data_IF_785253664342
#
_entry.id   IF_785253664342
#
_cell.length_a   1.000
_cell.length_b   1.000
_cell.length_c   1.000
_cell.angle_alpha   90.00
_cell.angle_beta   90.00
_cell.angle_gamma   90.00
#
_symmetry.space_group_name_H-M   'P 1'
#
loop_
_entity.id
_entity.type
_entity.pdbx_description
1 polymer ?
#
# COMPACT_ATOMS: atom_id res chain seq x y z
N UNK A 1 -22.61 50.86 -35.35
CA UNK A 1 -22.39 51.82 -34.37
C UNK A 1 -22.29 52.11 -32.92
N UNK A 2 -20.97 53.13 -32.73
CA UNK A 2 -20.60 53.64 -31.28
C UNK A 2 -20.35 52.97 -30.71
N UNK A 3 -18.88 52.22 -30.40
CA UNK A 3 -18.16 53.34 -29.67
C UNK A 3 -17.80 52.94 -27.94
N UNK A 4 -16.59 52.23 -27.75
CA UNK A 4 -15.48 52.71 -27.30
C UNK A 4 -15.54 53.20 -26.33
N UNK A 5 -15.28 52.97 -24.61
CA UNK A 5 -14.33 53.58 -24.05
C UNK A 5 -12.94 52.67 -23.26
N UNK A 6 -11.98 53.19 -23.38
CA UNK A 6 -11.10 53.01 -22.87
C UNK A 6 -10.62 53.44 -22.04
N UNK A 7 -10.36 52.55 -20.29
CA UNK A 7 -9.62 53.80 -19.06
C UNK A 7 -8.33 52.79 -18.55
N UNK A 8 -7.37 53.11 -19.46
CA UNK A 8 -6.18 52.66 -18.39
C UNK A 8 -5.94 53.31 -17.23
N UNK A 9 -5.83 52.20 -16.57
CA UNK A 9 -5.35 52.48 -14.67
C UNK A 9 -4.75 51.94 -13.79
N UNK A 10 -2.98 52.26 -14.81
CA UNK A 10 -2.01 51.96 -13.51
C UNK A 10 -2.01 52.08 -12.53
N UNK A 11 -1.43 51.45 -11.28
CA UNK A 11 -1.36 51.59 -10.26
C UNK A 11 -1.16 50.16 -9.33
N UNK A 12 0.38 50.45 -9.08
CA UNK A 12 1.15 50.80 -8.13
C UNK A 12 1.43 49.05 -8.10
N UNK A 13 2.70 48.31 -8.16
CA UNK A 13 3.32 47.20 -7.78
C UNK A 13 3.48 47.42 -6.38
N UNK A 14 2.95 47.03 -5.20
CA UNK A 14 3.31 47.01 -3.78
C UNK A 14 4.22 45.69 -3.88
N UNK A 15 5.43 45.69 -3.64
CA UNK A 15 6.19 44.10 -3.65
C UNK A 15 5.54 43.84 -1.97
N UNK A 16 4.81 42.86 -1.94
CA UNK A 16 3.96 42.37 -0.59
C UNK A 16 5.51 41.22 -0.31
N UNK A 17 6.60 41.96 0.67
CA UNK A 17 7.50 40.93 1.04
C UNK A 17 6.95 39.40 1.19
N UNK A 18 7.17 38.44 0.79
CA UNK A 18 6.65 36.93 1.37
C UNK A 18 7.30 37.20 2.88
N UNK A 19 6.40 37.48 3.76
CA UNK A 19 5.93 36.72 5.12
C UNK A 19 6.45 35.54 4.83
N UNK A 20 8.08 34.86 5.26
CA UNK A 20 8.09 32.82 5.32
C UNK A 20 7.01 32.44 6.88
N UNK A 21 5.92 32.48 5.80
CA UNK A 21 5.05 31.55 6.48
C UNK A 21 5.64 30.57 7.58
N UNK A 22 5.67 30.36 9.05
CA UNK A 22 6.13 29.27 9.58
C UNK A 22 5.01 28.54 9.61
N UNK A 23 5.05 27.65 8.75
CA UNK A 23 4.09 26.89 8.25
C UNK A 23 3.26 26.44 9.59
N UNK A 24 2.10 26.24 9.77
CA UNK A 24 1.37 25.35 10.61
C UNK A 24 1.78 24.43 11.18
N UNK A 25 2.28 24.02 12.98
CA UNK A 25 2.47 22.81 13.25
C UNK A 25 2.26 21.99 12.55
N UNK A 26 2.60 20.89 12.31
CA UNK A 26 2.25 19.56 11.65
C UNK A 26 1.52 18.61 12.60
N UNK A 27 0.64 18.40 13.12
CA UNK A 27 0.28 17.39 13.52
C UNK A 27 0.28 15.86 13.44
N UNK A 28 0.42 15.09 13.67
CA UNK A 28 0.25 13.12 13.37
C UNK A 28 -0.84 13.66 12.13
N UNK A 29 -1.89 13.92 12.95
CA UNK A 29 -3.69 13.74 12.34
C UNK A 29 -3.62 14.47 10.74
N UNK A 30 -2.40 16.02 10.97
CA UNK A 30 -2.56 16.65 9.94
C UNK A 30 -1.57 15.67 8.97
N UNK A 31 -0.63 15.27 8.89
CA UNK A 31 0.39 14.38 8.24
C UNK A 31 -0.33 12.98 7.74
N UNK A 32 -1.30 12.18 8.39
CA UNK A 32 -2.60 11.17 8.15
C UNK A 32 -3.60 11.93 6.62
N UNK A 33 -3.97 13.15 7.00
CA UNK A 33 -4.96 13.07 6.44
C UNK A 33 -4.01 13.67 4.63
N UNK A 34 -2.89 14.31 4.88
CA UNK A 34 -2.40 14.71 3.53
C UNK A 34 -1.47 13.41 3.18
N UNK A 35 -1.13 12.82 4.05
CA UNK A 35 -0.36 11.48 3.39
C UNK A 35 -1.51 10.34 2.56
N UNK A 36 -2.54 10.38 3.28
CA UNK A 36 -3.80 9.62 2.43
C UNK A 36 -4.56 10.12 1.41
N UNK A 37 -4.42 11.18 1.57
CA UNK A 37 -4.72 12.36 -0.10
C UNK A 37 -4.14 12.33 -1.28
N UNK A 38 -2.30 12.24 -0.83
CA UNK A 38 -1.55 12.91 -1.90
C UNK A 38 -0.32 11.52 -2.19
N UNK A 39 -0.16 10.68 -1.29
CA UNK A 39 0.68 9.34 -1.73
C UNK A 39 0.79 8.51 -2.45
N UNK A 40 1.35 7.74 -2.87
CA UNK A 40 1.11 7.89 -4.38
C UNK A 40 0.53 5.87 -4.33
N UNK A 41 1.15 5.08 -3.31
CA UNK A 41 0.57 3.56 -3.12
C UNK A 41 -0.97 3.43 -2.58
N UNK A 42 -1.24 4.61 -2.32
CA UNK A 42 -2.85 4.93 -1.42
C UNK A 42 -3.83 5.15 -3.06
N UNK A 43 -3.07 5.90 -3.66
CA UNK A 43 -3.88 6.85 -4.80
C UNK A 43 -3.72 5.31 -6.26
N UNK A 44 -2.62 4.56 -5.86
CA UNK A 44 -2.28 3.43 -6.67
C UNK A 44 -3.88 2.69 -6.56
N UNK A 45 -3.93 1.94 -4.99
CA UNK A 45 -4.71 0.87 -4.83
C UNK A 45 -6.07 1.55 -4.88
N UNK A 46 -6.69 2.71 -5.06
CA UNK A 46 -7.58 3.35 -4.77
C UNK A 46 -8.29 3.22 -6.40
N UNK A 47 -7.52 3.36 -7.58
CA UNK A 47 -7.75 3.03 -8.60
C UNK A 47 -7.92 1.45 -8.97
N UNK A 48 -7.15 0.67 -8.39
CA UNK A 48 -7.25 -0.76 -8.51
C UNK A 48 -8.74 -0.88 -7.97
N UNK A 49 -9.07 -0.88 -7.13
CA UNK A 49 -10.32 -0.58 -6.57
C UNK A 49 -11.45 -0.48 -7.06
N UNK A 50 -11.67 0.55 -8.20
CA UNK A 50 -12.37 1.24 -9.16
C UNK A 50 -12.32 0.55 -10.38
N UNK A 51 -11.07 -0.49 -10.93
CA UNK A 51 -11.10 -0.97 -11.82
C UNK A 51 -11.89 -2.39 -11.25
N UNK A 52 -11.48 -2.93 -10.36
CA UNK A 52 -12.27 -3.96 -9.52
C UNK A 52 -14.01 -3.80 -9.46
N UNK A 53 -14.62 -2.55 -9.25
CA UNK A 53 -15.74 -1.83 -9.19
C UNK A 53 -16.23 -1.84 -10.68
N UNK A 54 -15.41 -1.48 -11.63
CA UNK A 54 -15.62 -1.54 -13.26
C UNK A 54 -16.35 -2.91 -13.36
N UNK A 55 -15.17 -3.94 -13.09
CA UNK A 55 -15.48 -5.12 -13.88
C UNK A 55 -16.41 -5.64 -13.24
N UNK A 56 -16.79 -5.87 -12.21
CA UNK A 56 -18.13 -6.46 -11.21
C UNK A 56 -19.50 -6.23 -11.95
N UNK A 57 -19.77 -5.85 -13.59
CA UNK A 57 -20.59 -5.57 -13.89
C UNK A 57 -21.42 -6.50 -14.49
N UNK A 58 -22.96 -6.69 -15.14
CA UNK A 58 -23.01 -8.12 -15.76
C UNK A 58 -22.93 -8.18 -17.38
N UNK A 59 -22.66 -7.41 -18.17
CA UNK A 59 -21.91 -7.59 -19.33
C UNK A 59 -20.60 -7.97 -18.90
N UNK A 60 -19.76 -7.97 -18.15
CA UNK A 60 -18.22 -8.44 -17.91
C UNK A 60 -18.54 -9.97 -17.66
N UNK A 61 -19.42 -10.48 -16.95
CA UNK A 61 -20.05 -11.48 -16.65
C UNK A 61 -20.40 -12.14 -17.85
N UNK A 62 -20.57 -12.02 -18.84
CA UNK A 62 -21.40 -12.52 -20.08
C UNK A 62 -22.63 -12.25 -20.03
N UNK A 63 -23.64 -12.19 -19.54
CA UNK A 63 -25.18 -11.82 -19.07
C UNK A 63 -26.07 -11.18 -20.15
N UNK A 64 -24.95 -10.14 -20.77
CA UNK A 64 -25.39 -9.28 -22.09
C UNK A 64 -25.08 -9.47 -23.25
N UNK A 65 -25.72 -9.85 -24.47
CA UNK A 65 -25.09 -10.02 -25.92
C UNK A 65 -24.26 -9.22 -26.49
N UNK A 66 -23.29 -9.61 -27.14
CA UNK A 66 -22.03 -8.84 -28.05
C UNK A 66 -23.03 -8.69 -29.52
N UNK A 67 -22.55 -7.86 -29.78
CA UNK A 67 -22.38 -6.58 -31.19
C UNK A 67 -21.98 -6.43 -31.96
N UNK A 68 -21.50 -7.07 -33.32
CA UNK A 68 -20.38 -7.00 -33.58
C UNK A 68 -20.57 -6.48 -34.86
N UNK A 69 -19.75 -5.64 -36.01
CA UNK A 69 -19.79 -5.59 -37.31
C UNK A 69 -18.30 -6.45 -37.72
N UNK A 70 -18.60 -6.90 -38.96
CA UNK A 70 -17.53 -7.84 -39.55
C UNK A 70 -17.90 -7.48 -40.71
N UNK A 71 -16.67 -7.36 -41.47
CA UNK A 71 -16.68 -7.11 -43.06
C UNK A 71 -15.31 -8.24 -43.91
N UNK A 72 -15.28 -9.29 -44.88
CA UNK A 72 -14.67 -9.85 -45.24
C UNK A 72 -14.54 -9.82 -46.57
N UNK A 73 -13.60 -9.84 -46.86
CA UNK A 73 -13.22 -10.48 -48.70
C UNK A 73 -12.49 -11.86 -48.69
N UNK A 74 -13.03 -13.08 -49.25
CA UNK A 74 -11.74 -14.31 -49.88
C UNK A 74 -12.13 -14.51 -50.93
N UNK A 75 -10.72 -14.91 -51.85
CA UNK A 75 -10.82 -15.38 -53.15
C UNK A 75 -10.23 -16.91 -52.90
N UNK A 76 -10.50 -17.75 -53.54
CA UNK A 76 -10.60 -19.24 -53.64
C UNK A 76 -9.74 -19.40 -55.09
N UNK A 77 -8.50 -20.16 -55.19
CA UNK A 77 -8.03 -20.39 -56.91
C UNK A 77 -8.43 -22.24 -56.42
N UNK A 78 -9.53 -22.96 -57.42
CA UNK A 78 -9.37 -24.03 -56.99
C UNK A 78 -9.51 -24.76 -58.33
N UNK A 79 -8.76 -26.10 -58.02
CA UNK A 79 -9.08 -27.12 -59.27
C UNK A 79 -9.80 -28.11 -59.06
N UNK A 80 -10.70 -28.69 -59.47
CA UNK A 80 -12.28 -29.31 -59.61
C UNK A 80 -12.10 -30.23 -60.80
N UNK A 81 -12.09 -31.78 -60.34
CA UNK A 81 -12.24 -32.77 -61.00
C UNK A 81 -13.75 -33.31 -60.42
N UNK A 82 -14.71 -33.10 -61.49
CA UNK A 82 -16.23 -33.63 -61.43
C UNK A 82 -15.99 -35.01 -62.39
N UNK A 83 -16.91 -36.12 -61.82
CA UNK A 83 -17.03 -37.68 -61.85
C UNK A 83 -18.52 -37.73 -62.31
N UNK A 84 -18.83 -37.48 -62.90
CA UNK A 84 -20.96 -37.59 -62.60
C UNK A 84 -20.98 -38.79 -62.84
N UNK A 85 -22.03 -39.79 -62.08
CA UNK A 85 -22.49 -40.95 -62.23
C UNK A 85 -22.82 -41.08 -63.80
N UNK A 86 -22.90 -40.93 -64.74
CA UNK A 86 -23.47 -41.17 -66.24
C UNK A 86 -22.35 -40.01 -66.96
N UNK A 87 -21.66 -40.33 -67.59
CA UNK A 87 -20.96 -39.24 -68.49
C UNK A 87 -19.25 -39.30 -67.95
N UNK A 88 -18.33 -38.67 -69.19
CA UNK A 88 -16.80 -38.65 -68.80
C UNK A 88 -16.62 -37.62 -67.87
N UNK A 89 -15.63 -38.05 -66.86
CA UNK A 89 -14.92 -37.08 -66.12
C UNK A 89 -14.31 -35.64 -66.27
N UNK A 90 -15.01 -34.40 -65.52
CA UNK A 90 -14.77 -33.19 -66.61
C UNK A 90 -13.53 -32.77 -65.60
N UNK A 91 -12.44 -31.83 -66.07
CA UNK A 91 -11.38 -31.05 -64.67
C UNK A 91 -11.84 -29.84 -65.32
N UNK A 92 -12.05 -28.87 -64.31
CA UNK A 92 -11.88 -27.25 -64.58
C UNK A 92 -10.41 -26.84 -64.01
N UNK A 93 -9.64 -25.94 -64.29
CA UNK A 93 -8.44 -25.33 -63.68
C UNK A 93 -8.22 -24.11 -63.65
N UNK A 94 -7.80 -23.59 -62.40
CA UNK A 94 -8.43 -21.88 -62.10
C UNK A 94 -8.87 -21.35 -61.93
N UNK A 95 -10.47 -22.16 -61.38
CA UNK A 95 -11.76 -21.56 -60.86
C UNK A 95 -11.83 -20.43 -59.76
N UNK A 96 -11.62 -19.35 -59.85
CA UNK A 96 -11.24 -17.88 -59.02
C UNK A 96 -12.81 -17.31 -58.32
N UNK A 97 -13.15 -18.09 -57.69
CA UNK A 97 -14.26 -17.83 -56.77
C UNK A 97 -13.99 -16.55 -55.96
N UNK A 98 -14.32 -15.41 -55.54
CA UNK A 98 -14.45 -14.40 -54.34
C UNK A 98 -15.97 -14.41 -53.69
N UNK A 99 -15.13 -14.30 -52.63
CA UNK A 99 -16.84 -13.53 -51.78
C UNK A 99 -16.23 -12.27 -51.00
N UNK A 100 -17.30 -11.58 -51.11
CA UNK A 100 -17.55 -10.39 -50.39
C UNK A 100 -18.71 -10.34 -49.21
N UNK A 101 -18.26 -10.34 -47.83
CA UNK A 101 -19.47 -10.31 -47.22
C UNK A 101 -19.61 -8.79 -45.92
N UNK A 102 -20.39 -8.97 -45.51
CA UNK A 102 -20.63 -7.14 -44.78
C UNK A 102 -22.10 -7.59 -44.31
N UNK A 103 -21.58 -7.33 -42.66
CA UNK A 103 -22.60 -7.59 -41.84
C UNK A 103 -22.89 -7.57 -40.40
N UNK A 104 -23.78 -7.41 -39.81
CA UNK A 104 -24.15 -7.32 -38.13
C UNK A 104 -24.49 -8.48 -37.74
N UNK A 105 -23.28 -8.81 -36.05
CA UNK A 105 -23.60 -10.05 -36.03
C UNK A 105 -24.48 -9.84 -34.23
N UNK A 106 -25.24 -10.82 -34.25
CA UNK A 106 -25.52 -10.56 -32.00
C UNK A 106 -25.16 -11.78 -32.25
N UNK A 107 -24.04 -12.55 -30.89
CA UNK A 107 -24.14 -13.88 -30.25
C UNK A 107 -24.60 -13.44 -28.72
N UNK A 108 -25.17 -14.00 -28.58
CA UNK A 108 -25.85 -14.52 -27.02
C UNK A 108 -25.74 -15.59 -26.27
N UNK A 109 -24.95 -15.76 -24.68
CA UNK A 109 -25.36 -16.97 -24.40
C UNK A 109 -26.54 -16.98 -23.31
N UNK A 110 -27.68 -17.57 -23.73
CA UNK A 110 -28.73 -17.52 -23.27
C UNK A 110 -28.61 -18.55 -21.48
N UNK A 111 -27.85 -19.69 -21.98
CA UNK A 111 -28.04 -20.53 -20.78
C UNK A 111 -26.42 -21.46 -20.93
N UNK A 112 -25.62 -21.60 -19.74
CA UNK A 112 -24.82 -22.30 -20.17
C UNK A 112 -23.99 -23.33 -18.42
N UNK A 113 -25.67 -23.58 -17.86
CA UNK A 113 -25.03 -24.66 -16.76
C UNK A 113 -25.31 -23.35 -15.46
N UNK A 114 -25.25 -22.10 -15.67
CA UNK A 114 -25.10 -21.26 -14.61
C UNK A 114 -23.82 -20.65 -14.40
N UNK A 115 -22.73 -20.82 -15.43
CA UNK A 115 -21.53 -20.77 -15.53
C UNK A 115 -21.37 -18.92 -15.16
N UNK A 116 -22.33 -18.06 -16.29
CA UNK A 116 -22.59 -16.61 -16.30
C UNK A 116 -22.71 -16.31 -15.23
N UNK A 117 -24.06 -16.61 -14.40
CA UNK A 117 -24.19 -16.25 -13.08
C UNK A 117 -23.23 -16.85 -12.02
N UNK A 118 -22.77 -17.63 -12.11
CA UNK A 118 -21.55 -18.00 -10.78
C UNK A 118 -20.33 -17.61 -11.37
N UNK A 119 -20.17 -16.75 -12.50
CA UNK A 119 -18.58 -15.73 -12.68
C UNK A 119 -19.32 -14.35 -12.10
N UNK A 120 -20.67 -14.16 -12.14
CA UNK A 120 -21.18 -12.59 -11.46
C UNK A 120 -21.07 -12.65 -10.30
N UNK A 121 -21.06 -13.73 -9.97
CA UNK A 121 -20.66 -13.90 -8.45
C UNK A 121 -19.77 -13.81 -7.84
N UNK A 122 -18.68 -14.26 -8.93
CA UNK A 122 -17.26 -14.20 -8.33
C UNK A 122 -16.75 -12.94 -9.00
N UNK A 123 -17.04 -12.03 -9.87
CA UNK A 123 -16.79 -10.61 -10.23
C UNK A 123 -17.37 -10.05 -8.76
N UNK A 124 -18.30 -10.03 -8.06
CA UNK A 124 -18.60 -9.19 -6.84
C UNK A 124 -17.58 -9.57 -5.67
N UNK A 125 -17.20 -11.17 -5.81
CA UNK A 125 -16.51 -11.04 -4.72
C UNK A 125 -15.10 -10.66 -4.87
N UNK A 126 -14.99 -10.52 -5.50
CA UNK A 126 -13.43 -9.74 -6.40
C UNK A 126 -13.62 -8.46 -6.06
N UNK A 127 -14.75 -7.93 -5.88
CA UNK A 127 -14.86 -6.31 -6.14
C UNK A 127 -14.51 -6.11 -4.32
N UNK A 128 -15.50 -7.15 -3.76
CA UNK A 128 -15.19 -6.84 -2.23
C UNK A 128 -13.44 -7.32 -1.74
N UNK A 129 -12.95 -7.85 -2.38
CA UNK A 129 -12.01 -8.55 -1.79
C UNK A 129 -10.79 -6.88 -2.23
N UNK A 130 -11.32 -6.14 -3.73
CA UNK A 130 -10.78 -5.00 -3.94
C UNK A 130 -10.66 -3.84 -2.83
N UNK A 131 -12.18 -4.14 -2.40
CA UNK A 131 -11.87 -2.71 -0.80
C UNK A 131 -11.51 -3.36 0.03
N UNK A 132 -10.95 -4.89 0.42
CA UNK A 132 -10.22 -5.28 1.26
C UNK A 132 -8.79 -5.10 1.26
N UNK A 133 -7.99 -5.07 0.33
CA UNK A 133 -6.86 -4.96 0.21
C UNK A 133 -6.52 -3.45 -0.39
N UNK A 134 -7.81 -2.23 -0.82
CA UNK A 134 -7.61 -0.78 -0.02
C UNK A 134 -7.19 -0.58 1.26
N UNK A 135 -8.20 -1.38 1.86
CA UNK A 135 -8.48 -1.05 3.87
C UNK A 135 -6.97 -1.86 3.83
N UNK A 136 -6.14 -2.65 3.56
CA UNK A 136 -5.26 -3.08 4.02
C UNK A 136 -3.88 -2.42 3.63
N UNK A 137 -3.85 -1.84 2.85
CA UNK A 137 -2.85 -0.75 1.80
C UNK A 137 -2.80 0.32 2.77
N UNK A 138 -4.16 0.72 3.60
CA UNK A 138 -4.24 2.14 4.32
C UNK A 138 -3.85 2.24 5.46
N UNK A 139 -4.17 0.56 5.82
CA UNK A 139 -3.84 0.03 7.57
C UNK A 139 -2.44 0.44 7.73
N UNK A 140 -2.06 -0.36 6.48
CA UNK A 140 -0.58 0.01 6.22
C UNK A 140 0.30 1.19 6.43
N UNK A 141 -0.16 1.88 5.37
CA UNK A 141 0.37 3.42 5.43
C UNK A 141 -0.22 4.09 6.62
N UNK A 142 -1.16 3.77 7.39
CA UNK A 142 -1.54 4.88 8.93
C UNK A 142 -0.17 4.52 9.70
N UNK A 143 0.24 3.04 9.67
CA UNK A 143 0.82 2.80 10.66
C UNK A 143 2.33 3.40 10.44
N UNK A 144 2.69 2.66 9.19
CA UNK A 144 3.96 3.27 8.76
C UNK A 144 4.51 4.54 9.24
N UNK A 145 3.51 5.69 8.55
CA UNK A 145 3.60 6.94 8.40
C UNK A 145 3.24 7.43 10.18
N UNK A 146 2.63 6.87 11.02
CA UNK A 146 2.58 7.11 12.45
C UNK A 146 4.00 6.26 13.19
N UNK A 147 4.27 5.44 13.04
CA UNK A 147 5.84 5.27 13.36
C UNK A 147 7.30 5.95 12.82
N UNK A 148 7.14 6.96 11.60
CA UNK A 148 7.83 7.29 11.10
C UNK A 148 7.92 8.68 11.64
N UNK A 149 6.25 8.82 11.83
CA UNK A 149 6.00 10.38 13.17
C UNK A 149 6.76 10.70 13.72
N UNK A 150 6.89 9.41 14.67
CA UNK A 150 6.84 9.16 16.06
C UNK A 150 8.96 8.86 16.18
N UNK A 151 9.38 8.55 15.32
CA UNK A 151 10.57 8.32 15.09
C UNK A 151 11.49 9.70 14.94
N UNK A 152 10.92 10.37 13.80
CA UNK A 152 11.17 11.91 13.75
C UNK A 152 11.09 12.73 15.17
N UNK A 153 10.54 12.54 15.71
CA UNK A 153 9.87 13.38 17.58
C UNK A 153 11.29 12.58 18.16
N UNK A 154 11.38 11.41 17.85
CA UNK A 154 12.48 10.51 19.09
C UNK A 154 13.84 11.26 18.70
N UNK A 155 13.84 11.27 17.34
CA UNK A 155 15.40 11.41 16.72
C UNK A 155 15.79 13.66 16.65
N UNK A 156 14.86 13.69 16.88
CA UNK A 156 14.43 15.71 17.22
C UNK A 156 15.00 15.40 18.88
N UNK A 157 14.21 15.15 19.47
CA UNK A 157 14.52 15.15 21.13
C UNK A 157 15.99 14.79 21.43
N UNK A 158 16.14 13.27 20.77
CA UNK A 158 17.81 13.02 20.78
C UNK A 158 18.72 14.08 20.67
N UNK A 159 18.47 14.92 19.44
CA UNK A 159 19.10 16.07 18.90
C UNK A 159 19.41 17.01 20.32
N UNK A 160 18.25 17.38 20.46
CA UNK A 160 18.48 18.13 21.42
C UNK A 160 19.20 17.65 22.83
N UNK A 161 19.44 16.35 23.44
CA UNK A 161 20.37 16.05 24.51
C UNK A 161 21.19 16.51 24.05
N UNK A 162 21.63 15.73 22.97
CA UNK A 162 23.21 15.98 22.08
C UNK A 162 23.91 17.79 21.94
N UNK A 163 23.09 18.26 22.07
CA UNK A 163 22.85 19.78 21.64
C UNK A 163 23.23 20.26 23.05
N UNK A 164 22.59 20.16 24.21
CA UNK A 164 22.71 19.77 25.55
C UNK A 164 23.90 19.46 26.05
N UNK A 165 24.36 18.01 25.59
CA UNK A 165 26.14 17.58 26.07
C UNK A 165 26.66 18.76 25.66
N UNK A 166 26.93 18.99 24.45
CA UNK A 166 27.64 19.67 23.33
C UNK A 166 28.06 20.98 24.31
N UNK A 167 26.75 21.72 25.08
CA UNK A 167 27.38 22.77 26.01
C UNK A 167 27.65 22.60 26.82
N UNK A 168 27.33 21.70 28.16
CA UNK A 168 27.49 20.94 28.97
C UNK A 168 29.51 20.82 29.02
N UNK A 169 29.80 20.57 27.59
CA UNK A 169 31.38 19.50 27.47
C UNK A 169 32.12 20.45 27.23
N UNK A 170 31.56 21.72 26.86
CA UNK A 170 32.44 23.42 26.70
C UNK A 170 32.20 23.91 27.01
N UNK A 171 31.62 24.33 28.57
CA UNK A 171 31.39 24.63 29.35
C UNK A 171 32.45 24.03 30.95
N UNK A 172 32.42 23.00 30.66
CA UNK A 172 33.52 22.18 31.26
C UNK A 172 35.20 22.14 30.51
N UNK A 173 35.15 21.83 29.29
CA UNK A 173 36.66 22.39 28.61
C UNK A 173 36.83 23.99 28.83
N UNK A 174 35.81 24.58 28.95
CA UNK A 174 36.44 26.73 29.45
C UNK A 174 36.68 25.89 30.68
N UNK A 175 36.22 25.56 31.94
CA UNK A 175 36.69 25.69 32.90
C UNK A 175 37.72 25.09 33.26
N UNK A 176 38.20 23.88 32.93
CA UNK A 176 39.66 23.64 32.34
C UNK A 176 40.64 23.81 32.15
N UNK A 177 40.13 24.51 31.15
CA UNK A 177 41.25 26.18 30.34
C UNK A 177 41.35 27.17 31.11
N UNK A 178 40.82 27.24 32.02
CA UNK A 178 40.82 28.23 33.27
C UNK A 178 41.52 28.21 34.47
N UNK A 179 41.34 26.76 35.11
CA UNK A 179 41.72 26.13 36.08
C UNK A 179 43.75 25.79 35.53
N UNK A 180 43.72 25.10 34.12
CA UNK A 180 44.88 25.21 33.87
C UNK A 180 46.10 26.38 33.47
N UNK A 181 45.30 27.18 33.21
CA UNK A 181 46.13 28.64 33.38
C UNK A 181 46.71 29.21 34.95
N UNK A 182 45.86 28.46 36.10
CA UNK A 182 46.27 29.24 37.16
C UNK A 182 46.94 27.96 37.69
N UNK A 183 47.34 27.10 36.96
CA UNK A 183 48.04 25.83 37.67
C UNK A 183 47.27 24.72 38.74
N UNK A 184 45.96 24.72 38.52
CA UNK A 184 45.27 23.81 39.38
C UNK A 184 44.87 22.42 38.60
N UNK A 185 45.17 22.58 37.29
CA UNK A 185 44.51 21.12 36.62
C UNK A 185 45.88 21.41 35.77
N UNK A 186 45.82 20.00 35.49
CA UNK A 186 47.09 18.94 34.72
C UNK A 186 46.97 19.49 33.01
N UNK A 187 47.82 19.28 32.01
CA UNK A 187 47.84 19.42 30.56
C UNK A 187 46.60 17.84 30.48
N UNK A 188 46.88 16.57 31.25
CA UNK A 188 46.46 16.18 30.73
C UNK A 188 44.25 16.31 31.28
N UNK A 189 44.08 16.82 32.02
CA UNK A 189 42.85 17.22 32.08
C UNK A 189 42.47 18.33 31.06
N UNK A 190 43.29 18.87 30.65
CA UNK A 190 42.96 19.77 29.26
C UNK A 190 42.70 19.23 28.22
N UNK A 191 43.43 18.01 27.91
CA UNK A 191 43.33 16.89 26.76
C UNK A 191 42.13 16.37 26.69
N UNK A 192 42.11 15.74 27.97
CA UNK A 192 40.76 14.93 28.24
C UNK A 192 39.39 15.34 28.06
N UNK A 193 39.21 16.55 28.76
CA UNK A 193 38.15 17.61 28.54
C UNK A 193 38.42 17.97 26.95
N UNK A 194 39.09 18.34 25.86
CA UNK A 194 38.86 18.55 24.70
C UNK A 194 39.25 17.32 24.09
N UNK A 195 39.22 15.67 24.04
CA UNK A 195 38.58 15.03 23.70
C UNK A 195 37.15 14.65 23.77
N UNK A 196 36.74 14.43 25.27
CA UNK A 196 35.07 14.52 25.36
C UNK A 196 34.52 15.60 24.44
N UNK A 197 34.41 17.03 24.54
CA UNK A 197 33.74 18.11 23.54
C UNK A 197 34.19 17.89 22.27
N UNK A 198 34.89 17.28 21.54
CA UNK A 198 34.94 16.33 20.27
C UNK A 198 34.46 15.56 20.15
N UNK A 199 34.35 14.89 21.18
CA UNK A 199 33.46 13.51 20.76
C UNK A 199 31.55 13.40 21.25
N UNK A 200 31.60 14.32 21.43
CA UNK A 200 30.02 15.20 22.09
C UNK A 200 29.52 15.51 20.86
N UNK A 201 30.43 16.92 19.91
CA UNK A 201 29.99 17.22 19.07
C UNK A 201 29.86 16.35 17.82
N UNK A 202 30.68 15.33 17.59
CA UNK A 202 30.90 14.29 16.32
C UNK A 202 29.40 13.96 16.56
N UNK A 203 29.24 13.10 18.02
CA UNK A 203 27.57 12.86 17.96
C UNK A 203 26.74 13.60 17.69
N UNK A 204 26.85 14.96 18.01
CA UNK A 204 25.65 16.19 17.78
C UNK A 204 25.64 15.93 16.27
N UNK A 205 26.81 16.05 15.60
CA UNK A 205 27.24 16.47 13.81
C UNK A 205 26.13 15.03 13.78
N UNK A 206 26.10 13.56 14.11
CA UNK A 206 25.44 12.25 13.63
C UNK A 206 23.76 11.94 13.52
N UNK A 207 23.50 12.91 14.71
CA UNK A 207 22.42 13.28 14.88
C UNK A 207 21.93 14.05 14.29
N UNK A 208 22.29 14.76 13.46
CA UNK A 208 21.32 16.16 12.67
C UNK A 208 21.87 15.52 11.25
N UNK A 209 22.11 14.40 11.06
CA UNK A 209 22.30 13.41 9.85
C UNK A 209 20.90 12.67 9.91
N UNK A 210 20.74 11.87 11.12
CA UNK A 210 19.54 10.81 11.18
C UNK A 210 17.99 11.65 11.20
N UNK A 211 18.06 13.15 12.24
CA UNK A 211 17.06 13.94 11.77
C UNK A 211 16.76 14.13 10.25
N UNK A 212 17.68 14.78 9.83
CA UNK A 212 17.42 14.98 8.39
C UNK A 212 17.08 13.78 7.07
N UNK A 213 17.43 12.71 7.44
CA UNK A 213 17.19 11.36 6.72
C UNK A 213 15.53 11.14 7.25
N UNK A 214 15.05 11.13 8.64
CA UNK A 214 13.69 11.26 8.90
C UNK A 214 12.67 11.88 8.38
N UNK A 215 13.16 12.90 8.53
CA UNK A 215 12.23 14.48 7.48
C UNK A 215 11.92 14.03 6.38
N UNK A 216 12.90 13.60 5.31
CA UNK A 216 13.49 13.14 4.15
C UNK A 216 12.08 11.99 3.65
N UNK A 217 12.34 10.97 4.69
CA UNK A 217 11.57 9.93 4.83
C UNK A 217 10.04 10.29 5.24
N UNK A 218 9.54 11.00 5.75
CA UNK A 218 8.42 11.43 6.35
C UNK A 218 7.89 12.57 5.16
N UNK A 219 8.33 13.14 4.46
CA UNK A 219 8.44 13.89 3.13
C UNK A 219 8.16 13.15 2.07
N UNK A 220 8.87 11.75 1.63
CA UNK A 220 8.30 10.95 0.44
C UNK A 220 7.66 10.17 1.20
N UNK A 221 6.71 9.87 2.29
CA UNK A 221 5.66 9.53 2.41
C UNK A 221 4.07 10.68 2.19
N UNK A 222 4.49 11.53 2.53
CA UNK A 222 3.79 12.94 2.13
C UNK A 222 3.54 13.07 0.69
N UNK A 223 4.20 12.69 -0.17
CA UNK A 223 4.61 12.69 -1.61
C UNK A 223 4.74 14.48 -1.74
N UNK A 224 5.23 14.70 -1.27
CA UNK A 224 6.05 16.40 -1.29
C UNK A 224 6.60 16.49 -2.15
N UNK A 225 6.32 17.34 -3.32
CA UNK A 225 7.40 17.86 -4.38
C UNK A 225 9.16 18.50 -3.14
N UNK A 226 8.85 18.79 -2.60
CA UNK A 226 10.52 19.36 -1.87
C UNK A 226 10.60 18.04 -0.35
N UNK A 227 11.68 17.29 -0.77
CA UNK A 227 11.91 16.28 0.17
C UNK A 227 12.77 17.00 1.20
N UNK A 228 13.48 17.82 0.60
CA UNK A 228 14.16 18.99 2.06
C UNK A 228 13.23 19.97 2.39
N UNK A 229 12.09 19.94 1.89
CA UNK A 229 11.23 20.60 3.11
C UNK A 229 11.48 20.83 4.17
N UNK A 230 11.12 21.92 4.93
CA UNK A 230 10.94 21.57 6.36
C UNK A 230 9.72 21.34 6.97
N UNK A 231 9.51 20.44 8.12
CA UNK A 231 8.56 20.21 8.97
C UNK A 231 8.56 20.60 9.98
N UNK A 232 7.75 21.20 10.50
CA UNK A 232 7.70 21.35 12.08
C UNK A 232 6.71 21.00 12.57
N UNK A 233 7.48 20.13 13.28
CA UNK A 233 6.45 18.83 14.22
C UNK A 233 6.13 19.76 15.33
N UNK A 234 5.36 19.70 16.10
CA UNK A 234 5.14 20.19 17.43
C UNK A 234 4.63 19.43 19.12
N UNK A 235 4.63 18.02 18.67
CA UNK A 235 5.04 17.13 19.76
C UNK A 235 6.27 16.80 20.09
N UNK A 236 6.31 17.11 21.16
CA UNK A 236 7.82 17.35 22.24
C UNK A 236 7.65 15.79 23.20
N UNK A 237 6.88 15.39 23.38
CA UNK A 237 6.63 14.04 23.74
C UNK A 237 6.00 12.55 23.07
N UNK A 238 6.30 11.43 23.50
CA UNK A 238 5.77 10.24 22.65
C UNK A 238 4.69 9.83 23.58
N UNK A 239 3.63 10.00 23.26
CA UNK A 239 2.16 9.90 24.21
C UNK A 239 2.21 8.38 24.06
N UNK A 240 2.24 7.16 25.01
CA UNK A 240 2.19 5.68 25.43
C UNK A 240 0.62 5.69 25.89
N UNK A 241 -0.61 5.05 25.34
CA UNK A 241 -1.76 4.35 25.87
C UNK A 241 -1.05 3.46 26.48
N UNK A 242 -1.61 2.89 27.35
CA UNK A 242 -1.14 2.06 28.60
C UNK A 242 -2.41 1.17 28.90
N UNK A 243 -3.64 1.22 28.63
CA UNK A 243 -5.02 0.99 28.63
C UNK A 243 -5.36 -0.22 27.70
N UNK A 244 -4.28 -0.44 26.67
CA UNK A 244 -4.82 -1.85 26.07
C UNK A 244 -5.07 -2.95 26.50
N UNK A 245 -5.82 -3.43 26.32
CA UNK A 245 -6.59 -4.88 27.06
C UNK A 245 -6.27 -6.13 26.12
N UNK A 246 -6.18 -7.28 26.34
CA UNK A 246 -5.61 -8.41 25.46
C UNK A 246 -7.13 -9.26 25.09
N UNK A 247 -7.49 -9.40 26.19
CA UNK A 247 -9.27 -9.88 25.47
C UNK A 247 -10.00 -9.38 24.48
N UNK A 248 -9.63 -8.06 24.55
CA UNK A 248 -10.39 -7.11 23.20
C UNK A 248 -9.42 -7.13 22.06
N UNK A 249 -8.46 -7.15 22.22
CA UNK A 249 -7.17 -7.21 21.18
C UNK A 249 -7.23 -8.33 20.20
N UNK A 250 -7.53 -9.61 20.84
CA UNK A 250 -7.56 -10.60 20.39
C UNK A 250 -9.22 -10.76 19.88
N UNK A 251 -10.15 -10.76 20.29
CA UNK A 251 -11.13 -10.89 19.98
C UNK A 251 -11.81 -9.55 18.59
N UNK A 252 -10.93 -8.29 18.75
CA UNK A 252 -11.20 -7.60 17.75
C UNK A 252 -10.09 -8.26 15.99
N UNK A 253 -9.07 -8.54 16.36
CA UNK A 253 -8.00 -9.17 15.55
C UNK A 253 -8.72 -10.16 14.93
N UNK A 254 -9.36 -11.04 15.59
CA UNK A 254 -10.43 -12.20 15.05
C UNK A 254 -11.88 -11.82 14.02
N UNK A 255 -12.10 -11.00 14.05
CA UNK A 255 -13.42 -10.52 13.66
C UNK A 255 -13.21 -9.21 12.64
N UNK A 256 -12.21 -8.25 12.65
CA UNK A 256 -12.12 -7.05 12.25
C UNK A 256 -10.64 -7.04 11.43
N UNK A 257 -9.78 -8.12 11.48
CA UNK A 257 -8.31 -8.13 10.61
C UNK A 257 -8.81 -8.18 9.17
N UNK A 258 -8.42 -7.42 8.48
CA UNK A 258 -9.25 -6.93 6.62
C UNK A 258 -8.42 -8.16 6.04
N UNK A 259 -7.22 -8.67 6.76
CA UNK A 259 -6.04 -9.85 5.87
C UNK A 259 -6.56 -11.23 6.20
N UNK A 260 -7.42 -11.62 7.10
CA UNK A 260 -8.16 -12.62 7.83
C UNK A 260 -9.42 -12.68 6.61
N UNK A 261 -10.36 -11.29 6.19
CA UNK A 261 -11.45 -11.45 6.13
C UNK A 261 -11.14 -11.54 4.37
N UNK A 262 -9.91 -10.43 3.69
CA UNK A 262 -9.36 -11.64 2.61
C UNK A 262 -9.65 -12.52 2.23
N UNK A 263 -8.20 -13.55 3.10
CA UNK A 263 -8.64 -15.00 3.40
C UNK A 263 -9.95 -15.41 3.10
N UNK A 264 -11.11 -15.43 3.68
CA UNK A 264 -12.15 -16.03 3.63
C UNK A 264 -13.06 -16.01 2.59
N UNK A 265 -12.85 -14.41 1.54
CA UNK A 265 -12.79 -14.44 0.61
C UNK A 265 -12.21 -15.20 -0.94
N UNK A 266 -11.14 -15.62 -0.59
CA UNK A 266 -10.32 -16.04 -1.21
C UNK A 266 -10.81 -17.80 -1.19
N UNK A 267 -11.42 -18.31 0.23
CA UNK A 267 -12.00 -19.71 -0.03
C UNK A 267 -13.46 -19.32 -0.45
N UNK A 268 -14.30 -18.39 -0.78
CA UNK A 268 -15.14 -18.25 -1.01
C UNK A 268 -15.31 -18.11 -2.96
N UNK A 269 -14.35 -17.29 -3.21
CA UNK A 269 -13.78 -17.28 -4.86
C UNK A 269 -13.03 -18.85 -5.28
N UNK A 270 -12.72 -19.94 -4.46
CA UNK A 270 -12.30 -21.56 -4.80
C UNK A 270 -13.73 -22.29 -4.64
N UNK A 271 -14.75 -21.60 -3.83
CA UNK A 271 -16.08 -22.76 -4.18
C UNK A 271 -16.71 -22.63 -5.52
N UNK A 272 -16.55 -20.98 -5.88
CA UNK A 272 -17.02 -20.28 -7.19
C UNK A 272 -16.87 -21.07 -7.93
N UNK A 273 -15.30 -20.95 -8.25
CA UNK A 273 -14.96 -21.87 -9.20
C UNK A 273 -14.62 -23.44 -9.41
N UNK A 274 -14.88 -24.27 -8.46
CA UNK A 274 -15.66 -25.32 -8.06
C UNK A 274 -16.99 -25.13 -8.48
N UNK A 275 -18.17 -24.49 -8.66
CA UNK A 275 -19.23 -24.15 -9.05
C UNK A 275 -19.20 -23.98 -10.24
N UNK A 276 -18.23 -22.89 -11.02
CA UNK A 276 -18.33 -23.08 -12.25
C UNK A 276 -17.42 -23.96 -12.97
N UNK A 277 -16.87 -25.06 -12.90
CA UNK A 277 -16.11 -26.19 -13.43
C UNK A 277 -17.23 -27.26 -13.47
N UNK A 278 -18.54 -27.22 -12.56
CA UNK A 278 -19.66 -28.14 -12.28
C UNK A 278 -20.71 -27.27 -13.34
N UNK A 279 -20.29 -26.26 -13.53
CA UNK A 279 -21.78 -26.07 -14.54
C UNK A 279 -21.45 -26.78 -15.94
N UNK A 280 -19.97 -26.90 -16.76
CA UNK A 280 -19.70 -27.43 -17.57
C UNK A 280 -20.46 -29.05 -17.83
N UNK A 281 -20.91 -29.87 -16.98
CA UNK A 281 -21.74 -31.04 -17.00
C UNK A 281 -23.77 -30.64 -17.37
N UNK A 282 -23.78 -28.99 -17.40
CA UNK A 282 -25.00 -28.94 -18.01
C UNK A 282 -25.49 -28.22 -19.85
N UNK A 283 -26.12 -28.65 -20.11
CA UNK A 283 -26.33 -27.96 -21.46
C UNK A 283 -26.36 -26.76 -21.87
N UNK A 284 -25.87 -26.07 -22.70
CA UNK A 284 -25.40 -24.69 -23.00
C UNK A 284 -26.77 -24.03 -24.26
N UNK A 285 -27.28 -23.05 -24.33
CA UNK A 285 -27.89 -22.36 -25.15
C UNK A 285 -27.31 -21.16 -25.56
N UNK A 286 -26.80 -21.62 -27.05
CA UNK A 286 -26.46 -19.93 -27.42
C UNK A 286 -27.61 -19.37 -28.88
N UNK A 287 -28.11 -18.05 -28.84
CA UNK A 287 -28.62 -17.50 -29.37
C UNK A 287 -27.94 -16.80 -30.52
N UNK A 288 -27.80 -17.08 -32.05
CA UNK A 288 -27.11 -16.17 -32.78
C UNK A 288 -27.70 -15.35 -33.87
N UNK A 289 -27.95 -14.21 -33.98
CA UNK A 289 -28.47 -13.76 -35.06
C UNK A 289 -27.71 -12.05 -35.85
N UNK A 290 -28.07 -12.68 -37.11
CA UNK A 290 -26.93 -11.37 -38.18
C UNK A 290 -27.79 -10.66 -39.31
N UNK A 291 -27.37 -9.57 -39.56
CA UNK A 291 -28.42 -9.21 -41.00
C UNK A 291 -27.14 -8.58 -41.56
N UNK A 292 -27.03 -9.25 -43.07
CA UNK A 292 -25.82 -9.11 -43.78
C UNK A 292 -25.84 -9.05 -45.04
N UNK A 293 -24.89 -8.74 -46.26
CA UNK A 293 -24.87 -8.57 -47.53
C UNK A 293 -23.61 -9.23 -47.59
N UNK A 294 -24.12 -10.34 -48.75
CA UNK A 294 -22.93 -11.20 -49.04
C UNK A 294 -23.08 -11.26 -50.90
N UNK A 295 -21.83 -11.25 -51.14
CA UNK A 295 -21.40 -10.72 -52.81
C UNK A 295 -20.60 -12.33 -52.83
N UNK A 296 -20.56 -13.10 -53.82
CA UNK A 296 -20.12 -13.89 -54.54
C UNK A 296 -20.04 -14.00 -55.77
N UNK A 297 -18.72 -14.20 -56.51
CA UNK A 297 -18.20 -14.07 -57.81
C UNK A 297 -18.30 -15.35 -58.01
N UNK A 298 -18.54 -15.99 -58.63
CA UNK A 298 -17.97 -17.33 -59.41
C UNK A 298 -17.15 -17.20 -60.71
N UNK A 299 -15.93 -18.43 -60.67
CA UNK A 299 -15.19 -18.45 -61.66
C UNK A 299 -15.62 -19.53 -62.87
N UNK A 300 -16.58 -20.28 -62.46
CA UNK A 300 -17.18 -21.04 -63.79
C UNK A 300 -18.71 -21.22 -63.39
N UNK A 301 -19.60 -22.03 -64.10
CA UNK A 301 -20.52 -22.08 -64.27
C UNK A 301 -22.26 -21.14 -64.80
N UNK A 302 -23.17 -21.45 -64.33
CA UNK A 302 -24.32 -20.78 -65.06
C UNK A 302 -24.35 -19.14 -64.75
N UNK A 303 -23.54 -19.32 -63.38
CA UNK A 303 -24.06 -17.79 -62.67
C UNK A 303 -22.74 -17.33 -62.31
N UNK A 304 -22.79 -16.23 -62.55
CA UNK A 304 -21.64 -15.15 -62.61
C UNK A 304 -21.27 -14.52 -61.47
N UNK A 305 -22.27 -14.09 -60.69
CA UNK A 305 -22.37 -13.21 -59.46
C UNK A 305 -24.00 -13.73 -59.06
N UNK A 306 -23.81 -13.84 -57.42
CA UNK A 306 -25.03 -13.45 -56.71
C UNK A 306 -24.97 -12.77 -55.32
N UNK A 307 -25.55 -11.60 -55.45
CA UNK A 307 -25.72 -10.82 -54.49
C UNK A 307 -26.58 -11.05 -53.44
N UNK A 308 -26.30 -11.29 -52.14
CA UNK A 308 -27.73 -11.74 -51.14
C UNK A 308 -27.41 -11.06 -49.71
N UNK A 309 -28.87 -10.47 -49.45
CA UNK A 309 -29.04 -9.47 -48.46
C UNK A 309 -30.15 -10.27 -47.85
N UNK A 310 -30.14 -10.33 -46.30
CA UNK A 310 -30.92 -11.45 -45.80
C UNK A 310 -30.19 -11.27 -43.99
N UNK A 311 -31.49 -11.87 -43.27
CA UNK A 311 -31.39 -11.91 -41.92
C UNK A 311 -31.45 -13.55 -41.48
N UNK A 312 -30.56 -13.89 -40.33
CA UNK A 312 -30.25 -15.02 -40.19
C UNK A 312 -30.63 -14.98 -38.87
N UNK A 313 -31.11 -15.70 -38.02
CA UNK A 313 -31.18 -16.28 -36.60
C UNK A 313 -31.33 -17.93 -36.66
N UNK A 314 -30.46 -18.14 -35.50
CA UNK A 314 -30.49 -19.58 -35.19
C UNK A 314 -30.02 -19.86 -33.70
N UNK A 315 -30.65 -21.16 -33.19
CA UNK A 315 -30.33 -21.35 -31.77
C UNK A 315 -29.60 -22.39 -31.57
N UNK A 316 -28.71 -22.83 -30.68
CA UNK A 316 -28.09 -23.69 -30.37
C UNK A 316 -27.46 -24.31 -29.60
N UNK A 317 -28.31 -25.23 -29.14
CA UNK A 317 -28.52 -26.34 -28.04
C UNK A 317 -27.31 -27.05 -27.57
N UNK A 318 -26.51 -27.17 -27.01
CA UNK A 318 -25.11 -27.95 -26.76
C UNK A 318 -24.78 -28.63 -25.56
N UNK A 319 -24.94 -29.99 -25.53
CA UNK A 319 -24.38 -30.51 -24.43
C UNK A 319 -22.97 -31.72 -24.81
N UNK A 320 -21.65 -31.72 -23.79
CA UNK A 320 -20.88 -32.47 -23.59
C UNK A 320 -21.19 -33.70 -22.95
N UNK A 321 -21.25 -34.84 -23.75
CA UNK A 321 -21.37 -36.03 -22.99
C UNK A 321 -20.10 -37.08 -22.55
N UNK A 322 -18.68 -36.81 -22.98
CA UNK A 322 -17.58 -37.31 -22.39
C UNK A 322 -16.94 -35.92 -22.28
N UNK A 323 -16.04 -35.85 -21.31
CA UNK A 323 -15.20 -35.03 -21.23
C UNK A 323 -14.23 -35.64 -19.84
N UNK A 324 -13.23 -36.13 -20.15
CA UNK A 324 -12.14 -37.20 -19.24
C UNK A 324 -11.40 -36.18 -18.12
N UNK A 325 -11.54 -34.80 -18.74
CA UNK A 325 -10.74 -33.66 -17.85
C UNK A 325 -11.82 -33.26 -16.76
N UNK A 326 -12.87 -33.31 -16.82
CA UNK A 326 -13.71 -32.43 -15.93
C UNK A 326 -13.85 -33.03 -14.80
N UNK A 327 -13.60 -34.39 -14.39
CA UNK A 327 -13.60 -35.14 -12.91
C UNK A 327 -12.47 -34.92 -12.33
N UNK A 328 -11.57 -34.78 -13.23
CA UNK A 328 -9.74 -34.31 -12.80
C UNK A 328 -9.97 -33.04 -11.79
N UNK A 329 -10.68 -31.86 -12.96
CA UNK A 329 -10.99 -30.58 -12.65
C UNK A 329 -11.19 -30.68 -11.56
N UNK A 330 -12.67 -30.82 -11.23
CA UNK A 330 -13.32 -31.11 -10.50
C UNK A 330 -12.40 -31.52 -8.87
N UNK A 331 -12.02 -32.68 -8.94
CA UNK A 331 -11.13 -33.31 -7.56
C UNK A 331 -10.35 -32.35 -7.23
N UNK A 332 -9.52 -31.50 -7.95
CA UNK A 332 -8.27 -30.53 -8.27
C UNK A 332 -9.03 -29.17 -7.40
N UNK A 333 -10.29 -28.76 -7.48
CA UNK A 333 -10.51 -27.84 -7.42
C UNK A 333 -11.45 -27.93 -5.53
N UNK A 334 -11.96 -29.61 -5.77
CA UNK A 334 -12.06 -29.48 -4.18
C UNK A 334 -10.97 -29.38 -3.24
N UNK A 335 -9.87 -29.59 -3.66
CA UNK A 335 -8.19 -30.41 -3.01
C UNK A 335 -7.96 -28.43 -2.65
N UNK A 336 -7.91 -27.51 -3.66
CA UNK A 336 -7.91 -26.03 -3.45
C UNK A 336 -8.56 -25.09 -2.67
N UNK A 337 -10.07 -25.89 -2.56
CA UNK A 337 -11.15 -25.20 -1.17
C UNK A 337 -9.82 -25.77 -0.24
N UNK A 338 -9.90 -27.02 -0.04
CA UNK A 338 -9.11 -27.60 1.01
C UNK A 338 -7.67 -27.04 1.26
N UNK A 339 -7.10 -26.06 0.65
CA UNK A 339 -5.32 -25.62 1.30
C UNK A 339 -5.83 -23.98 1.11
N UNK A 340 -7.01 -23.35 0.55
CA UNK A 340 -7.41 -22.18 0.95
C UNK A 340 -7.76 -21.87 2.01
N UNK A 341 -8.31 -23.03 2.70
CA UNK A 341 -8.97 -23.09 3.95
C UNK A 341 -7.76 -23.58 5.28
N UNK A 342 -6.86 -24.10 5.01
CA UNK A 342 -5.59 -24.38 5.67
C UNK A 342 -4.85 -23.27 5.09
N UNK A 343 -4.79 -22.50 4.86
CA UNK A 343 -4.12 -21.19 4.43
C UNK A 343 -4.25 -20.04 5.03
N UNK A 344 -5.77 -20.14 5.32
CA UNK A 344 -6.70 -19.31 5.86
C UNK A 344 -6.11 -19.41 8.06
N UNK A 345 -6.06 -20.55 8.24
CA UNK A 345 -6.32 -21.12 9.11
C UNK A 345 -4.11 -20.67 9.77
N UNK A 346 -3.09 -21.04 9.04
CA UNK A 346 -1.92 -20.69 9.09
C UNK A 346 -2.28 -19.38 9.35
N UNK A 347 -2.69 -18.14 8.33
CA UNK A 347 -2.84 -17.05 8.50
C UNK A 347 -3.01 -16.94 9.73
N UNK A 348 -4.19 -17.12 10.45
CA UNK A 348 -5.05 -17.01 11.65
C UNK A 348 -3.54 -17.34 12.88
N UNK A 349 -3.06 -18.12 12.74
CA UNK A 349 -2.24 -18.83 13.69
C UNK A 349 -1.18 -17.53 13.74
N UNK A 350 -0.53 -17.21 13.08
CA UNK A 350 0.60 -16.50 12.39
C UNK A 350 0.21 -15.21 12.82
N UNK A 351 -1.00 -14.68 12.55
CA UNK A 351 -1.44 -13.09 13.40
C UNK A 351 -1.57 -13.19 14.79
N UNK A 352 -2.21 -14.65 15.22
CA UNK A 352 -2.47 -14.44 16.95
C UNK A 352 -0.87 -14.48 17.51
N UNK A 353 0.07 -15.20 16.68
CA UNK A 353 1.68 -15.06 17.56
C UNK A 353 2.28 -13.85 17.42
N UNK A 354 2.26 -13.25 16.24
CA UNK A 354 2.46 -12.09 16.27
C UNK A 354 1.70 -10.51 17.05
N UNK A 355 0.53 -11.03 17.13
CA UNK A 355 -0.24 -9.84 18.17
C UNK A 355 0.27 -10.79 19.98
N UNK A 356 0.44 -11.87 19.91
CA UNK A 356 1.08 -12.50 21.02
C UNK A 356 2.79 -11.61 21.14
N UNK A 357 3.39 -11.91 20.50
CA UNK A 357 4.88 -11.45 20.64
C UNK A 357 4.70 -9.82 20.56
N UNK A 358 4.04 -9.11 19.84
CA UNK A 358 3.80 -7.71 20.53
C UNK A 358 3.27 -7.11 21.79
N UNK A 359 2.05 -8.23 22.33
CA UNK A 359 1.95 -7.98 23.59
C UNK A 359 2.35 -7.98 24.49
N UNK A 360 3.36 -8.81 24.78
CA UNK A 360 4.52 -9.25 25.36
C UNK A 360 5.69 -8.06 25.58
N UNK A 361 5.96 -7.55 24.08
CA UNK A 361 6.87 -6.88 23.65
C UNK A 361 6.52 -5.48 24.59
N UNK A 362 5.12 -4.73 24.13
CA UNK A 362 4.95 -3.87 24.39
C UNK A 362 4.30 -3.43 26.30
N UNK A 363 4.16 -5.42 27.23
CA UNK A 363 3.90 -5.06 28.76
C UNK A 363 5.65 -4.89 28.88
N UNK A 364 6.22 -5.68 28.53
CA UNK A 364 7.96 -5.91 28.90
C UNK A 364 8.10 -3.83 29.21
N UNK A 365 8.51 -3.43 27.68
CA UNK A 365 8.45 -2.08 27.60
C UNK A 365 7.54 -0.90 28.28
N UNK A 366 6.25 -1.07 28.75
CA UNK A 366 6.52 -0.33 29.98
C UNK A 366 6.65 -0.90 31.21
N UNK A 367 7.09 -1.69 31.86
CA UNK A 367 7.58 -2.24 33.10
C UNK A 367 8.93 -1.18 32.66
N UNK A 368 10.03 -1.38 31.81
CA UNK A 368 11.25 -1.03 31.47
C UNK A 368 11.09 0.74 31.33
N UNK A 369 9.76 1.76 30.65
CA UNK A 369 9.81 3.31 30.83
C UNK A 369 9.40 3.33 32.44
N UNK A 370 8.64 2.78 33.37
CA UNK A 370 8.92 3.00 34.67
C UNK A 370 9.87 2.61 35.03
N UNK A 371 10.71 1.98 35.06
CA UNK A 371 11.96 1.68 35.64
C UNK A 371 12.89 2.93 34.99
N UNK A 372 13.39 3.23 33.64
CA UNK A 372 13.94 4.62 33.52
C UNK A 372 13.44 5.49 33.62
N UNK A 373 12.14 5.90 34.27
CA UNK A 373 11.87 7.37 34.61
C UNK A 373 12.41 7.55 35.95
N UNK A 374 12.63 6.02 37.02
CA UNK A 374 12.95 6.67 38.17
C UNK A 374 14.63 6.78 38.03
N UNK A 375 15.30 6.03 37.35
CA UNK A 375 16.85 5.99 36.95
C UNK A 375 17.30 7.28 35.67
N UNK A 376 16.15 7.97 35.13
CA UNK A 376 16.53 8.92 34.99
C UNK A 376 16.68 10.45 36.10
N UNK A 377 15.22 10.43 37.30
CA UNK A 377 15.27 11.04 37.97
C UNK A 377 16.64 11.19 39.24
N UNK A 378 17.43 10.04 39.23
CA UNK A 378 18.64 9.69 40.15
C UNK A 378 19.95 10.05 39.02
N UNK A 379 19.55 9.88 38.02
CA UNK A 379 20.91 10.09 37.08
C UNK A 379 20.61 11.68 37.12
N UNK A 380 19.82 12.30 36.86
CA UNK A 380 19.75 13.78 37.03
C UNK A 380 20.27 14.58 38.50
N UNK A 381 19.73 14.22 39.70
CA UNK A 381 20.09 13.99 40.99
C UNK A 381 21.41 14.19 41.00
N UNK A 382 22.18 12.84 40.46
CA UNK A 382 23.58 12.52 40.75
C UNK A 382 24.67 13.48 40.06
N UNK A 383 24.00 13.46 38.29
CA UNK A 383 24.55 14.84 38.18
C UNK A 383 24.55 16.38 38.62
N UNK A 384 23.47 16.73 39.22
CA UNK A 384 23.37 18.14 39.87
C UNK A 384 24.50 18.22 40.35
N UNK A 385 24.55 17.14 41.89
CA UNK A 385 25.38 17.18 42.81
C UNK A 385 26.74 16.97 42.39
N UNK A 386 27.65 16.33 41.32
CA UNK A 386 28.48 15.66 41.02
C UNK A 386 28.88 17.57 40.28
N UNK A 387 27.96 17.97 39.74
CA UNK A 387 28.15 19.26 38.87
C UNK A 387 28.56 20.59 39.86
N UNK A 388 27.87 20.38 41.21
CA UNK A 388 28.14 21.26 42.54
C UNK A 388 29.62 21.02 42.89
N UNK A 389 29.85 19.97 43.10
CA UNK A 389 30.94 19.62 43.78
C UNK A 389 32.32 19.87 42.56
N UNK A 390 32.18 19.40 41.74
CA UNK A 390 33.04 19.65 40.39
C UNK A 390 33.84 21.40 40.21
N UNK A 391 32.05 22.24 40.41
CA UNK A 391 32.54 23.22 40.61
C UNK A 391 33.39 24.25 42.11
N UNK A 392 32.82 23.42 42.82
CA UNK A 392 34.13 23.63 44.24
C UNK A 392 35.20 23.27 44.35
N UNK A 393 35.85 22.15 43.29
CA UNK A 393 36.85 21.61 43.41
C UNK A 393 36.89 20.56 43.91
N UNK A 394 35.70 19.57 44.70
CA UNK A 394 36.25 18.52 45.32
C UNK A 394 35.98 17.60 44.39
N UNK A 395 35.93 17.28 43.17
CA UNK A 395 35.40 15.99 41.90
C UNK A 395 36.22 16.22 41.25
N UNK A 396 36.81 15.30 40.98
CA UNK A 396 38.14 15.13 39.77
C UNK A 396 37.05 15.22 38.26
N UNK A 397 37.98 15.97 37.25
CA UNK A 397 36.76 15.92 36.10
C UNK A 397 36.23 14.53 35.45
N UNK A 398 36.96 13.22 35.74
CA UNK A 398 36.37 12.33 35.25
C UNK A 398 35.44 12.29 35.81
N UNK A 399 35.21 11.84 37.38
CA UNK A 399 33.89 11.44 37.92
C UNK A 399 32.78 12.20 37.82
N UNK A 400 33.21 14.00 37.43
CA UNK A 400 31.85 14.43 36.49
C UNK A 400 31.91 14.24 35.33
N UNK A 401 32.45 13.51 34.58
CA UNK A 401 31.98 13.06 33.12
C UNK A 401 31.28 11.87 33.38
N UNK A 402 31.63 10.77 34.49
CA UNK A 402 30.13 9.64 34.32
C UNK A 402 29.03 9.84 35.17
N UNK A 403 29.27 11.13 35.86
CA UNK A 403 27.90 11.60 36.18
C UNK A 403 26.46 12.46 34.88
N UNK A 404 27.20 12.73 33.84
CA UNK A 404 27.20 13.30 32.85
C UNK A 404 26.67 12.37 31.87
N UNK A 405 27.72 11.36 31.67
CA UNK A 405 27.52 10.49 30.78
C UNK A 405 26.12 9.04 31.28
N UNK A 406 26.30 9.20 32.41
CA UNK A 406 24.59 8.09 33.11
C UNK A 406 23.08 9.48 33.22
N UNK A 407 23.29 10.21 32.63
CA UNK A 407 22.24 11.19 32.70
C UNK A 407 22.05 11.38 31.26
N UNK A 408 23.11 11.23 30.51
CA UNK A 408 22.69 11.24 28.81
C UNK A 408 22.26 9.94 28.52
N UNK A 409 22.63 9.26 28.86
CA UNK A 409 22.60 7.33 28.56
C UNK A 409 20.79 7.30 29.39
N UNK A 410 20.66 7.85 30.59
CA UNK A 410 19.46 7.46 31.10
C UNK A 410 18.49 8.36 30.00
N UNK A 411 18.47 9.73 29.39
CA UNK A 411 17.43 9.90 28.92
C UNK A 411 17.18 9.51 27.58
N UNK A 412 18.20 8.87 26.88
CA UNK A 412 18.35 7.96 25.74
C UNK A 412 17.68 6.47 25.75
N UNK A 413 17.93 6.01 27.18
CA UNK A 413 17.09 4.83 26.83
C UNK A 413 15.69 4.50 27.60
N UNK A 414 15.19 6.09 28.56
CA UNK A 414 13.61 6.40 28.14
C UNK A 414 13.36 6.53 26.53
N UNK A 415 13.76 7.49 26.46
CA UNK A 415 13.05 7.79 25.09
C UNK A 415 13.06 6.38 24.20
N UNK A 416 14.13 5.96 24.15
CA UNK A 416 14.34 4.66 23.43
C UNK A 416 13.13 3.26 23.55
N UNK A 417 12.95 3.76 25.17
CA UNK A 417 11.50 2.49 26.13
C UNK A 417 10.45 3.09 25.10
N UNK A 418 10.27 4.56 25.23
CA UNK A 418 8.96 5.15 25.06
C UNK A 418 8.72 4.92 23.71
N UNK A 419 9.51 4.83 22.54
CA UNK A 419 9.50 5.02 21.38
C UNK A 419 9.19 3.16 20.81
N UNK A 420 9.63 2.08 21.43
CA UNK A 420 9.46 0.77 21.00
C UNK A 420 7.90 1.20 21.96
N UNK A 421 7.87 1.21 22.75
CA UNK A 421 6.30 0.93 22.83
C UNK A 421 5.59 1.46 22.51
N UNK A 422 5.43 2.33 21.93
CA UNK A 422 4.53 3.35 21.00
C UNK A 422 4.60 2.39 19.36
N UNK A 423 5.72 1.98 18.79
CA UNK A 423 5.66 1.12 18.12
C UNK A 423 4.79 -0.21 17.98
N UNK A 424 4.79 -1.15 19.07
CA UNK A 424 4.57 -1.90 19.98
C UNK A 424 2.90 -1.55 19.64
N UNK A 425 2.19 -0.45 20.40
CA UNK A 425 1.15 -0.27 19.91
C UNK A 425 0.65 0.06 18.99
N UNK A 426 0.92 0.56 17.60
CA UNK A 426 0.92 0.54 16.50
C UNK A 426 0.57 -0.36 15.90
N UNK A 427 1.58 -1.90 16.32
CA UNK A 427 1.48 -2.80 15.74
C UNK A 427 0.26 -3.74 15.85
N UNK A 428 0.04 -3.65 17.45
CA UNK A 428 -1.30 -3.93 17.92
C UNK A 428 -2.24 -3.34 17.56
N UNK A 429 -2.54 -2.10 17.35
CA UNK A 429 -3.79 -1.45 16.63
C UNK A 429 -4.22 -1.59 15.07
N UNK A 430 -2.65 -2.20 14.43
CA UNK A 430 -3.03 -2.71 12.83
C UNK A 430 -2.91 -4.36 12.90
N UNK A 431 -2.77 -4.72 13.99
CA UNK A 431 -2.93 -6.24 13.75
C UNK A 431 -4.80 -6.31 14.47
N UNK A 432 -5.09 -6.08 15.36
CA UNK A 432 -6.57 -5.75 15.60
C UNK A 432 -7.62 -5.19 14.29
N UNK A 433 -6.87 -4.05 13.91
CA UNK A 433 -7.83 -3.73 12.53
C UNK A 433 -8.15 -2.67 12.85
N UNK A 434 -7.85 -2.09 14.12
CA UNK A 434 -8.47 -0.59 14.85
C UNK A 434 -7.18 0.54 14.67
N UNK A 435 -6.42 0.48 13.77
CA UNK A 435 -5.52 1.54 13.51
C UNK A 435 -5.83 2.65 13.14
N UNK A 436 -7.35 3.18 12.45
CA UNK A 436 -7.98 4.08 12.39
C UNK A 436 -8.10 5.13 14.14
N UNK A 437 -7.90 4.49 15.23
CA UNK A 437 -7.27 5.62 16.13
C UNK A 437 -6.76 6.89 15.85
N UNK A 438 -5.65 6.42 15.34
CA UNK A 438 -4.78 7.66 14.83
C UNK A 438 -5.61 8.56 13.96
N UNK A 439 -6.34 8.36 13.37
CA UNK A 439 -7.26 9.02 12.24
C UNK A 439 -8.57 10.31 13.06
N UNK A 440 -8.60 10.06 14.18
CA UNK A 440 -9.56 10.37 15.18
C UNK A 440 -8.40 11.55 15.63
#
# INVERSE_FOLDING_TARGET
>A
MKRLILTVLAAGAVGTAAAQECGEPMTLQRCLELGLEQNYDVRIIRNEQRISDNDATAANAGMLPSVGLTAGYSGALDNERTTPREGDAVTENGIYDQTFDAGVAVNWTLFDGFRIRTNYKRLQELQQMGALRTRITIEDFVATLTAEYYNYVQQTLRLSNFRYAVQLSRERLRITEERFKIGSFSRLDLLQARVDFNADSSKYMSQHELVTASRIRINELLANDDLNGRLSICDSLIEVNSTLEWDRLEAETRAANASLLLAGHDNTLAELDLKSIRSRFYPYLNLTAGYGYTYNRFGNGATQSRGTLGLNAGVKLGFTIFDGNRRREQRNARITIENTELTRQQLEQSLMANLSNFWQAYRNNLEVIQLETENLIAARENYEIAMERYLLGDLPGIEMREAQKSLLDAEERILTAQYNTKLCEISLQQISGNIGVYLQ
#
